data_IF_060689324212
#
_entry.id   IF_060689324212
#
_cell.length_a   1.000
_cell.length_b   1.000
_cell.length_c   1.000
_cell.angle_alpha   90.00
_cell.angle_beta   90.00
_cell.angle_gamma   90.00
#
_symmetry.space_group_name_H-M   'P 1'
#
loop_
_entity.id
_entity.type
_entity.pdbx_description
1 polymer ?
#
# COMPACT_ATOMS: atom_id res chain seq x y z
N UNK A 1 5.03 -3.96 3.19
CA UNK A 1 4.07 -3.03 2.84
C UNK A 1 3.77 -3.56 1.36
N UNK A 2 4.99 -2.38 0.57
CA UNK A 2 5.15 -2.19 -1.01
C UNK A 2 4.16 -3.82 -1.46
N UNK A 3 4.59 -5.03 -0.94
CA UNK A 3 4.07 -6.14 -1.84
C UNK A 3 2.48 -6.01 -1.80
N UNK A 4 1.74 -5.75 -0.87
CA UNK A 4 0.62 -5.18 -0.70
C UNK A 4 -0.27 -4.53 -1.82
N UNK A 5 0.32 -3.56 -1.91
CA UNK A 5 -0.28 -2.76 -3.34
C UNK A 5 0.17 -2.96 -4.33
N UNK A 6 1.25 -3.91 -4.61
CA UNK A 6 1.55 -4.06 -6.29
C UNK A 6 1.50 -5.43 -6.71
N UNK A 7 0.26 -6.18 -5.92
CA UNK A 7 -0.63 -6.90 -6.33
C UNK A 7 0.81 -8.72 -5.72
N UNK A 8 1.79 -8.32 -4.92
CA UNK A 8 2.13 -9.56 -4.30
C UNK A 8 3.38 -9.59 -4.70
N UNK A 9 3.95 -8.71 -5.46
CA UNK A 9 5.61 -8.90 -5.72
C UNK A 9 6.09 -8.00 -4.81
N UNK A 10 7.63 -8.99 -4.45
CA UNK A 10 8.88 -8.10 -3.49
C UNK A 10 9.45 -7.27 -4.51
N UNK A 11 9.15 -5.98 -3.58
CA UNK A 11 10.30 -5.17 -3.96
C UNK A 11 11.76 -5.13 -3.04
N UNK A 12 12.70 -5.69 -3.86
CA UNK A 12 14.25 -5.24 -2.96
C UNK A 12 14.46 -3.49 -3.12
N UNK A 13 14.92 -3.04 -2.15
CA UNK A 13 15.41 -1.66 -2.22
C UNK A 13 16.62 -1.68 -3.05
N UNK A 14 16.69 -0.64 -3.71
CA UNK A 14 17.94 -0.27 -4.81
C UNK A 14 18.81 1.12 -4.32
N UNK A 15 19.34 1.43 -3.93
CA UNK A 15 20.25 2.61 -3.68
C UNK A 15 20.89 2.72 -4.70
N UNK A 16 21.48 2.45 -5.57
CA UNK A 16 22.34 2.59 -6.61
C UNK A 16 21.67 2.07 -7.70
N UNK A 17 21.05 2.65 -8.44
CA UNK A 17 20.73 2.37 -10.10
C UNK A 17 21.72 1.67 -11.06
N UNK A 18 22.42 2.53 -11.60
CA UNK A 18 23.37 2.75 -12.34
C UNK A 18 24.71 3.08 -11.81
N UNK A 19 25.97 2.45 -12.66
CA UNK A 19 27.44 3.10 -12.10
C UNK A 19 27.58 2.95 -13.77
N UNK A 20 28.40 4.27 -14.20
CA UNK A 20 28.81 4.42 -15.34
C UNK A 20 30.45 4.56 -14.93
N UNK A 21 31.52 3.82 -15.60
CA UNK A 21 32.99 4.95 -16.09
C UNK A 21 32.98 6.11 -16.92
N UNK A 22 34.08 6.85 -16.38
CA UNK A 22 33.94 8.28 -17.23
C UNK A 22 33.88 7.66 -19.14
N UNK A 23 33.79 6.55 -19.56
CA UNK A 23 33.73 6.52 -21.09
C UNK A 23 32.45 6.17 -21.03
N UNK A 24 31.24 6.15 -20.25
CA UNK A 24 30.20 5.83 -20.37
C UNK A 24 29.70 4.30 -20.20
N UNK A 25 30.94 3.45 -19.81
CA UNK A 25 30.62 1.94 -19.93
C UNK A 25 29.75 1.66 -18.59
N UNK A 26 28.51 0.55 -18.38
CA UNK A 26 28.18 0.33 -17.87
C UNK A 26 28.88 -0.70 -16.63
N UNK A 27 29.17 -0.21 -15.87
CA UNK A 27 30.04 -1.52 -14.80
C UNK A 27 28.96 -1.82 -13.91
N UNK A 28 27.91 -1.37 -13.29
CA UNK A 28 27.03 -1.95 -12.93
C UNK A 28 25.48 -1.32 -12.63
N UNK A 29 24.51 -2.18 -13.53
CA UNK A 29 23.21 -2.11 -13.52
C UNK A 29 22.56 -2.90 -12.65
N UNK A 30 21.60 -2.28 -11.81
CA UNK A 30 20.37 -3.18 -11.27
C UNK A 30 19.09 -2.56 -11.66
N UNK A 31 18.92 -2.36 -12.75
CA UNK A 31 18.11 -2.26 -13.64
C UNK A 31 17.28 -3.57 -13.61
N UNK A 32 16.29 -4.67 -13.47
CA UNK A 32 15.41 -5.73 -13.44
C UNK A 32 14.42 -5.85 -14.19
N UNK A 33 14.50 -5.14 -15.11
CA UNK A 33 13.39 -4.56 -16.20
C UNK A 33 13.81 -5.28 -17.58
N UNK A 34 13.24 -6.09 -17.86
CA UNK A 34 13.30 -6.92 -19.71
C UNK A 34 12.56 -6.43 -20.30
N UNK A 35 13.25 -6.01 -21.58
CA UNK A 35 12.64 -5.19 -22.92
C UNK A 35 12.32 -6.50 -23.44
N UNK A 36 11.28 -7.04 -23.85
CA UNK A 36 11.22 -7.58 -25.22
C UNK A 36 10.61 -7.28 -26.27
N UNK A 37 11.71 -7.71 -26.94
CA UNK A 37 11.42 -7.09 -28.67
C UNK A 37 12.02 -5.69 -29.35
N UNK A 38 12.83 -5.30 -28.05
CA UNK A 38 13.28 -3.58 -28.15
C UNK A 38 14.16 -3.65 -29.47
N UNK A 39 14.88 -4.53 -29.67
CA UNK A 39 15.23 -4.78 -30.76
C UNK A 39 15.23 -5.00 -32.18
N UNK A 40 13.57 -5.31 -31.90
CA UNK A 40 12.94 -5.38 -33.42
C UNK A 40 11.65 -4.31 -33.15
N UNK A 41 12.62 -2.62 -33.12
CA UNK A 41 11.32 -2.07 -33.91
C UNK A 41 10.74 -2.20 -34.91
N UNK A 42 10.20 -2.49 -35.87
CA UNK A 42 9.47 -2.08 -36.83
C UNK A 42 8.42 -1.40 -36.77
N UNK A 43 8.74 0.07 -37.21
CA UNK A 43 7.74 1.38 -37.14
C UNK A 43 6.33 0.87 -37.98
N UNK A 44 6.42 -0.53 -38.78
CA UNK A 44 5.47 -0.84 -39.93
C UNK A 44 4.06 -1.66 -39.52
N UNK A 45 4.70 -2.46 -37.80
CA UNK A 45 3.63 -3.48 -37.74
C UNK A 45 3.26 -3.10 -36.47
N UNK A 46 2.72 -1.76 -35.99
CA UNK A 46 2.19 -1.85 -34.45
C UNK A 46 2.37 -2.64 -33.51
N UNK A 47 3.56 -3.32 -33.25
CA UNK A 47 4.14 -3.75 -32.20
C UNK A 47 4.52 -3.18 -31.40
N UNK A 48 4.22 -2.23 -30.63
CA UNK A 48 4.96 -1.29 -29.09
C UNK A 48 6.00 -2.53 -28.22
N UNK A 49 7.82 -2.29 -27.79
CA UNK A 49 8.13 -3.07 -27.36
C UNK A 49 7.37 -3.20 -25.42
N UNK A 50 7.06 -4.32 -25.13
CA UNK A 50 6.44 -4.58 -23.72
C UNK A 50 8.07 -4.63 -22.68
N UNK A 51 7.56 -4.44 -21.66
CA UNK A 51 8.74 -4.09 -20.45
C UNK A 51 8.18 -4.61 -19.67
N UNK A 52 8.87 -6.23 -19.33
CA UNK A 52 8.26 -7.02 -18.20
C UNK A 52 9.11 -6.88 -17.16
N UNK A 53 8.67 -6.57 -16.13
CA UNK A 53 9.62 -6.80 -14.70
C UNK A 53 9.30 -7.90 -14.35
N UNK A 54 10.73 -8.28 -13.73
CA UNK A 54 11.08 -9.84 -13.06
C UNK A 54 11.19 -9.45 -11.58
N UNK A 55 10.26 -9.11 -11.15
CA UNK A 55 9.45 -9.02 -9.43
C UNK A 55 9.26 -10.45 -8.84
N UNK A 56 10.08 -11.16 -8.31
CA UNK A 56 9.64 -12.68 -7.29
C UNK A 56 7.80 -12.07 -6.84
N UNK A 57 7.03 -13.06 -7.50
CA UNK A 57 5.88 -13.37 -6.99
C UNK A 57 5.61 -13.73 -5.45
N UNK A 58 5.13 -12.99 -4.52
CA UNK A 58 5.54 -14.20 -3.04
C UNK A 58 4.08 -14.19 -2.41
N UNK A 59 3.01 -13.22 -2.50
CA UNK A 59 1.62 -13.58 -2.35
C UNK A 59 1.12 -13.54 -3.61
N UNK A 60 -0.42 -14.35 -3.38
CA UNK A 60 -0.79 -14.05 -5.21
C UNK A 60 -1.53 -12.32 -5.30
N UNK A 61 -2.03 -12.01 -6.13
CA UNK A 61 -2.78 -10.48 -6.09
C UNK A 61 -4.15 -11.09 -5.33
N UNK A 62 -4.63 -11.69 -5.10
CA UNK A 62 -6.18 -11.82 -4.49
C UNK A 62 -5.55 -11.32 -3.04
N UNK A 63 -4.32 -12.70 -2.39
CA UNK A 63 -4.25 -12.11 -1.05
C UNK A 63 -3.64 -10.80 -0.58
N UNK A 64 -2.89 -10.39 -1.74
CA UNK A 64 -2.44 -8.86 -1.53
C UNK A 64 -3.86 -8.23 -1.49
N UNK A 65 -4.78 -7.90 -2.30
CA UNK A 65 -5.82 -7.54 -2.21
C UNK A 65 -6.45 -7.61 -1.06
N UNK A 66 -6.66 -9.02 -0.51
CA UNK A 66 -7.43 -9.32 1.07
C UNK A 66 -6.68 -8.37 2.21
N UNK A 67 -5.41 -8.06 2.35
CA UNK A 67 -4.76 -7.64 3.36
C UNK A 67 -4.87 -6.10 3.03
N UNK A 68 -5.09 -5.40 1.76
CA UNK A 68 -5.10 -4.22 1.46
C UNK A 68 -6.30 -3.94 1.67
N UNK A 69 -7.68 -4.45 1.55
CA UNK A 69 -8.65 -4.81 2.36
C UNK A 69 -9.22 -4.55 3.72
N UNK A 70 -8.27 -4.95 4.29
CA UNK A 70 -8.52 -5.38 5.69
C UNK A 70 -7.89 -4.05 6.16
N UNK A 71 -6.63 -3.55 6.38
CA UNK A 71 -6.26 -2.40 6.05
C UNK A 71 -6.74 -1.24 5.72
N UNK A 72 -7.35 -1.27 4.99
CA UNK A 72 -8.65 -0.19 5.00
C UNK A 72 -9.71 0.04 5.66
N UNK A 73 -9.96 -1.65 6.01
CA UNK A 73 -11.02 -1.84 7.05
C UNK A 73 -10.46 -1.32 8.65
N UNK A 74 -8.98 -0.96 8.95
CA UNK A 74 -8.47 -0.55 9.82
C UNK A 74 -8.40 0.70 10.11
N UNK A 75 -7.99 1.88 8.79
CA UNK A 75 -8.31 3.12 8.55
C UNK A 75 -9.90 3.50 8.75
N UNK A 76 -11.10 2.34 8.20
CA UNK A 76 -12.22 3.00 8.02
C UNK A 76 -13.10 3.00 9.30
N UNK A 77 -12.70 1.80 10.00
CA UNK A 77 -13.49 1.37 10.88
C UNK A 77 -12.43 1.11 12.69
N UNK A 78 -11.14 1.18 12.43
CA UNK A 78 -10.10 0.37 13.53
C UNK A 78 -9.56 2.08 13.82
N UNK A 79 -8.05 1.89 14.44
CA UNK A 79 -7.19 2.78 14.93
C UNK A 79 -6.93 3.89 14.27
N UNK A 80 -7.15 3.84 12.51
CA UNK A 80 -6.58 4.88 12.02
C UNK A 80 -7.59 5.67 11.44
N UNK A 81 -8.81 5.22 12.09
CA UNK A 81 -10.22 6.44 11.70
C UNK A 81 -9.87 7.84 12.24
N UNK A 82 -8.90 8.03 12.25
CA UNK A 82 -8.02 9.51 12.22
C UNK A 82 -7.91 10.43 11.17
N UNK A 83 -8.03 9.19 10.31
CA UNK A 83 -7.76 10.04 8.71
C UNK A 83 -8.95 9.70 7.26
N UNK A 84 -9.97 9.37 8.52
CA UNK A 84 -11.39 9.14 7.41
C UNK A 84 -11.68 10.69 6.95
N UNK A 85 -11.53 11.83 7.33
CA UNK A 85 -11.68 13.11 6.81
C UNK A 85 -10.71 13.54 5.64
N UNK A 86 -9.53 12.59 5.55
CA UNK A 86 -9.22 13.16 4.18
C UNK A 86 -9.75 13.02 2.84
N UNK A 87 -10.90 11.90 2.98
CA UNK A 87 -11.47 11.68 1.91
C UNK A 87 -11.21 10.96 0.76
N UNK A 88 -9.77 10.14 1.48
CA UNK A 88 -9.29 9.07 0.45
C UNK A 88 -8.93 7.58 0.58
N UNK A 89 -9.21 7.12 -0.36
CA UNK A 89 -9.09 5.67 -0.48
C UNK A 89 -7.56 5.04 0.53
N UNK A 90 -7.18 4.96 1.45
CA UNK A 90 -6.12 4.66 2.52
C UNK A 90 -6.59 3.60 2.91
N UNK A 91 -5.36 2.78 3.28
CA UNK A 91 -5.21 1.63 4.47
C UNK A 91 -3.44 1.80 4.89
N UNK A 92 -3.94 1.42 6.39
CA UNK A 92 -2.73 1.26 6.78
C UNK A 92 -3.00 0.77 8.13
N UNK A 93 -1.97 1.15 8.92
CA UNK A 93 -1.64 -0.10 10.12
C UNK A 93 -0.63 1.21 11.50
N UNK A 94 -0.98 0.75 12.65
CA UNK A 94 -0.48 1.69 13.77
C UNK A 94 0.23 0.68 14.48
N UNK A 95 1.56 0.47 14.43
CA UNK A 95 2.10 0.19 15.65
C UNK A 95 2.98 0.77 16.52
N UNK A 96 2.80 0.27 17.85
CA UNK A 96 3.54 0.85 19.55
C UNK A 96 3.82 -0.51 20.39
N UNK A 97 5.16 -0.17 20.30
CA UNK A 97 5.71 -1.31 21.07
C UNK A 97 5.37 -1.19 22.62
N UNK A 98 5.77 -2.90 23.39
CA UNK A 98 5.31 -1.85 24.87
C UNK A 98 6.15 -1.38 25.56
N UNK A 99 5.62 -0.58 26.89
CA UNK A 99 5.75 0.27 27.08
C UNK A 99 5.68 1.82 26.51
N UNK A 100 5.03 1.61 25.05
CA UNK A 100 5.38 3.06 24.80
C UNK A 100 6.67 3.38 23.93
N UNK A 101 7.51 2.86 23.94
CA UNK A 101 9.40 3.05 23.59
C UNK A 101 9.06 3.92 22.06
N UNK A 102 8.29 3.12 21.42
CA UNK A 102 8.49 3.31 19.73
C UNK A 102 6.70 3.22 19.32
N UNK A 103 6.49 4.14 18.48
CA UNK A 103 5.28 4.11 17.66
C UNK A 103 5.55 4.29 16.36
N UNK A 104 4.60 3.60 15.15
CA UNK A 104 4.54 3.39 14.00
C UNK A 104 3.59 3.62 13.35
N UNK A 105 3.09 3.86 12.49
CA UNK A 105 2.03 4.24 11.46
C UNK A 105 2.50 3.83 9.90
N UNK A 106 2.34 3.04 9.42
CA UNK A 106 2.07 2.88 8.07
C UNK A 106 1.53 2.56 7.57
N UNK A 107 0.98 3.45 6.32
CA UNK A 107 0.00 3.79 5.39
C UNK A 107 0.04 4.19 4.14
N UNK A 108 -0.97 3.69 3.14
CA UNK A 108 -0.64 4.03 1.82
C UNK A 108 -1.92 3.87 1.02
N UNK A 109 -1.78 4.50 -0.32
CA UNK A 109 -2.41 5.14 -1.12
C UNK A 109 -2.62 4.07 -2.50
N UNK A 110 -2.73 4.10 -3.33
CA UNK A 110 -3.09 2.69 -4.57
C UNK A 110 -1.78 3.56 -5.00
N UNK A 111 -0.65 4.23 -4.98
CA UNK A 111 0.41 4.69 -5.48
C UNK A 111 1.21 5.25 -4.83
N UNK A 112 1.38 5.74 -3.25
CA UNK A 112 2.68 5.87 -2.61
C UNK A 112 2.27 5.01 -1.19
N UNK A 113 3.33 4.55 -0.57
CA UNK A 113 3.50 4.17 0.60
C UNK A 113 4.49 5.03 1.29
N UNK A 114 4.27 5.38 2.81
CA UNK A 114 4.85 5.95 3.76
C UNK A 114 4.41 5.32 4.94
N UNK A 115 5.94 4.94 5.81
CA UNK A 115 6.35 4.87 6.85
C UNK A 115 6.69 5.84 7.83
N UNK A 116 5.72 5.91 8.87
CA UNK A 116 6.17 6.81 10.35
C UNK A 116 7.06 6.42 11.32
N UNK A 117 7.88 6.45 11.92
CA UNK A 117 8.87 6.19 12.97
C UNK A 117 8.78 7.26 14.01
N UNK A 118 8.69 7.26 15.13
CA UNK A 118 8.55 7.87 16.33
C UNK A 118 9.13 7.37 17.61
N UNK A 119 10.46 7.55 18.08
CA UNK A 119 11.07 6.97 19.05
C UNK A 119 12.41 7.41 19.42
N UNK A 120 13.20 7.00 20.31
CA UNK A 120 14.11 7.78 20.50
C UNK A 120 15.11 6.37 20.46
N UNK A 121 16.52 7.03 19.99
CA UNK A 121 17.79 6.08 19.85
C UNK A 121 18.03 5.21 20.85
N UNK A 122 18.33 6.01 22.13
CA UNK A 122 18.10 4.70 23.78
C UNK A 122 16.72 4.36 23.83
N UNK A 123 15.99 3.65 24.07
CA UNK A 123 14.92 3.35 24.18
C UNK A 123 14.29 3.89 25.46
N UNK A 124 13.32 4.82 25.39
CA UNK A 124 12.74 5.36 26.41
C UNK A 124 11.22 5.25 26.05
N UNK A 125 10.51 5.63 27.07
CA UNK A 125 8.85 6.02 27.02
C UNK A 125 8.54 7.43 26.40
N UNK A 126 8.04 7.26 25.30
CA UNK A 126 7.07 8.18 24.49
C UNK A 126 5.89 9.11 25.85
N UNK A 127 5.15 8.11 26.43
CA UNK A 127 4.81 8.80 27.55
C UNK A 127 3.56 7.78 27.85
N UNK A 128 2.52 7.89 28.78
CA UNK A 128 1.64 6.93 29.04
C UNK A 128 0.51 6.50 28.17
N UNK A 129 0.10 7.49 27.21
CA UNK A 129 -0.87 7.34 26.16
C UNK A 129 -0.47 7.72 24.42
N UNK A 130 1.17 7.60 24.79
CA UNK A 130 1.63 8.06 23.09
C UNK A 130 1.36 6.80 22.50
N UNK A 131 1.03 6.61 21.42
CA UNK A 131 0.50 5.30 20.52
C UNK A 131 0.88 5.81 18.66
N UNK A 132 1.09 4.68 18.39
CA UNK A 132 1.02 5.00 16.90
C UNK A 132 -0.13 5.88 16.03
N UNK A 133 -1.41 5.70 16.96
CA UNK A 133 -2.45 6.84 16.67
C UNK A 133 -2.50 7.79 16.56
N UNK A 134 -1.96 8.72 17.86
CA UNK A 134 -1.83 9.56 18.58
C UNK A 134 -0.26 9.81 17.98
N UNK A 135 0.88 9.85 17.88
CA UNK A 135 2.26 9.95 17.50
C UNK A 135 2.48 10.13 16.15
N UNK A 136 2.41 8.55 15.40
CA UNK A 136 3.00 8.59 13.77
C UNK A 136 1.87 9.10 13.02
N UNK A 137 0.84 8.54 13.27
CA UNK A 137 -0.47 8.89 12.52
C UNK A 137 -0.62 10.52 11.72
N UNK A 138 -0.80 11.52 13.24
CA UNK A 138 -0.60 12.46 12.90
C UNK A 138 0.35 13.24 11.67
N UNK A 139 1.50 13.22 11.95
CA UNK A 139 2.53 12.96 10.60
C UNK A 139 2.16 12.39 9.38
N UNK A 140 2.23 11.11 9.72
CA UNK A 140 1.50 10.67 8.06
C UNK A 140 0.29 11.33 7.51
N UNK A 141 -0.68 11.70 8.33
CA UNK A 141 -1.77 12.53 8.07
C UNK A 141 -1.38 14.01 7.38
N UNK A 142 -0.60 14.64 8.01
CA UNK A 142 0.18 15.88 7.50
C UNK A 142 0.72 15.70 6.11
N UNK A 143 1.74 14.73 6.26
CA UNK A 143 2.42 14.81 4.80
C UNK A 143 1.62 13.70 3.74
N UNK A 144 0.73 13.18 4.03
CA UNK A 144 -0.54 12.97 2.67
C UNK A 144 -1.25 14.06 2.61
N UNK A 145 -1.97 15.12 3.15
CA UNK A 145 -2.59 16.54 3.00
C UNK A 145 -1.75 17.24 1.80
N UNK A 146 -0.69 17.21 2.10
CA UNK A 146 0.71 18.03 0.93
C UNK A 146 1.06 16.95 -0.06
N UNK A 147 1.15 15.88 -0.22
CA UNK A 147 1.52 15.60 -1.33
C UNK A 147 0.84 14.75 -2.09
N UNK A 148 -0.25 14.95 -1.55
CA UNK A 148 -1.63 13.32 -2.82
C UNK A 148 -2.69 15.12 -3.12
N UNK A 149 -2.99 15.07 -4.19
CA UNK A 149 -3.88 15.46 -4.64
C UNK A 149 -5.41 14.76 -4.74
N UNK A 150 -6.20 14.94 -4.53
CA UNK A 150 -7.78 14.39 -4.40
C UNK A 150 -7.93 13.64 -5.86
N UNK A 151 -7.62 14.31 -6.78
CA UNK A 151 -7.51 13.70 -8.31
C UNK A 151 -6.61 12.82 -8.33
N UNK A 152 -5.84 12.85 -7.96
CA UNK A 152 -4.59 11.78 -7.88
C UNK A 152 -4.99 10.24 -7.24
N UNK A 153 -5.82 10.66 -6.55
CA UNK A 153 -6.59 9.71 -5.58
C UNK A 153 -7.30 8.24 -6.65
N UNK A 154 -6.91 7.17 -6.54
CA UNK A 154 -7.62 6.03 -7.14
C UNK A 154 -7.84 4.92 -5.99
N UNK A 155 -8.78 4.59 -5.75
CA UNK A 155 -9.31 3.29 -5.33
C UNK A 155 -8.51 2.39 -5.91
N UNK A 156 -7.97 1.29 -4.77
CA UNK A 156 -7.12 -0.17 -4.75
C UNK A 156 -7.76 -1.31 -6.18
N UNK A 157 -6.98 -1.50 -6.61
CA UNK A 157 -7.18 -2.39 -7.92
C UNK A 157 -7.85 -3.61 -7.42
N UNK A 158 -8.56 -4.29 -7.45
CA UNK A 158 -9.80 -5.01 -7.29
C UNK A 158 -8.74 -6.41 -8.24
N UNK A 159 -8.34 -7.85 -7.18
CA UNK A 159 -7.41 -8.92 -8.25
C UNK A 159 -8.82 -9.40 -9.09
N UNK A 160 -8.49 -10.16 -10.29
CA UNK A 160 -9.43 -10.60 -10.97
C UNK A 160 -10.34 -11.68 -10.32
N UNK A 161 -9.90 -12.45 -9.85
CA UNK A 161 -10.36 -13.89 -9.32
C UNK A 161 -11.34 -13.58 -7.44
N UNK A 162 -11.03 -12.11 -7.57
CA UNK A 162 -11.87 -11.56 -6.53
C UNK A 162 -13.19 -11.14 -6.53
N UNK A 163 -14.24 -11.55 -6.04
CA UNK A 163 -15.73 -11.13 -6.05
C UNK A 163 -16.08 -10.33 -4.70
N UNK A 164 -16.99 -8.96 -5.21
CA UNK A 164 -16.91 -8.42 -4.07
C UNK A 164 -18.29 -8.94 -3.71
N UNK A 165 -18.64 -8.80 -2.26
CA UNK A 165 -19.88 -8.88 -1.47
C UNK A 165 -20.13 -8.05 -0.58
N UNK A 166 -21.76 -8.01 -0.29
CA UNK A 166 -22.36 -7.33 1.22
C UNK A 166 -22.39 -8.10 1.95
N UNK A 167 -21.77 -8.02 3.53
CA UNK A 167 -21.77 -8.69 4.74
C UNK A 167 -22.74 -8.44 5.18
N UNK A 168 -23.04 -9.02 6.14
CA UNK A 168 -23.96 -8.00 7.38
C UNK A 168 -22.54 -8.34 8.90
N UNK A 169 -22.45 -7.63 9.26
CA UNK A 169 -20.90 -7.01 10.31
C UNK A 169 -21.49 -7.52 11.57
N UNK A 170 -22.86 -8.58 12.09
CA UNK A 170 -23.09 -8.78 12.70
C UNK A 170 -22.80 -10.84 12.85
N UNK A 171 -23.11 -10.71 11.76
CA UNK A 171 -23.45 -12.71 11.37
C UNK A 171 -22.12 -13.03 10.08
N UNK A 172 -21.02 -11.83 9.90
CA UNK A 172 -20.10 -12.14 8.65
C UNK A 172 -20.95 -12.86 7.50
N UNK A 173 -22.30 -13.37 7.30
CA UNK A 173 -22.82 -13.68 5.85
C UNK A 173 -23.35 -13.07 5.17
N UNK A 174 -23.47 -13.13 3.91
CA UNK A 174 -23.75 -12.39 3.11
C UNK A 174 -25.12 -11.84 3.56
N UNK A 175 -24.87 -10.09 3.06
CA UNK A 175 -26.07 -9.54 3.24
C UNK A 175 -28.12 -9.90 2.56
N UNK A 176 -28.54 -10.46 3.06
CA UNK A 176 -30.06 -10.13 2.43
C UNK A 176 -30.66 -8.90 2.27
N UNK A 177 -31.96 -9.39 1.07
CA UNK A 177 -32.36 -7.95 0.31
C UNK A 177 -33.26 -7.68 1.75
N UNK A 178 -33.38 -6.24 2.56
CA UNK A 178 -33.86 -6.22 3.89
C UNK A 178 -33.11 -5.94 5.15
N UNK A 179 -31.55 -6.24 5.04
CA UNK A 179 -31.15 -6.41 6.38
C UNK A 179 -30.47 -4.86 6.61
N UNK A 180 -30.78 -3.99 7.79
CA UNK A 180 -30.90 -2.76 8.13
C UNK A 180 -29.60 -2.61 7.28
N UNK A 181 -29.33 -1.34 6.36
CA UNK A 181 -28.27 -0.28 5.54
C UNK A 181 -27.36 0.17 6.83
N UNK A 182 -26.79 -0.64 7.93
CA UNK A 182 -25.72 0.46 8.36
C UNK A 182 -24.74 0.61 7.41
N UNK A 183 -24.60 2.30 6.91
CA UNK A 183 -24.02 2.83 5.71
C UNK A 183 -22.39 2.27 6.04
N UNK A 184 -21.92 1.09 6.29
CA UNK A 184 -20.82 0.89 5.78
C UNK A 184 -20.80 -0.22 4.72
N UNK A 185 -20.51 0.00 3.52
CA UNK A 185 -20.18 -1.05 3.04
C UNK A 185 -19.42 -2.04 3.28
N UNK A 186 -19.33 -3.33 3.74
CA UNK A 186 -18.38 -4.22 3.73
C UNK A 186 -18.06 -5.10 2.38
N UNK A 187 -16.57 -4.87 2.17
CA UNK A 187 -16.82 -5.78 0.99
C UNK A 187 -15.67 -7.20 1.83
N UNK A 188 -16.13 -8.53 1.38
CA UNK A 188 -16.00 -9.36 1.94
C UNK A 188 -15.25 -9.97 0.06
N UNK A 189 -14.30 -10.86 0.47
CA UNK A 189 -13.30 -11.46 -0.64
C UNK A 189 -13.71 -13.05 -0.30
N UNK A 190 -14.02 -14.01 -1.57
CA UNK A 190 -13.55 -15.52 -1.87
C UNK A 190 -12.64 -15.86 -1.55
#
# INVERSE_FOLDING_TARGET
>A
YSSFINGGKLVKPIMIDRIQDSEGHTILNNENRKCDKCEQISYLANTYPTIKDNFEQIFSPETAYQITSMLEGAVQRGTGKGLRDLNLDLAGKTGTTNKNTDTWFIGYTSKLIIGVYVGFDNPKSLGKKETGARTAMPIFKEFIKKSVKKEDARPFKVAENVTLMVIDPKTGKKASFGSKKTGNRFKTHR
#
